data_IF_737599766324
#
_entry.id   IF_737599766324
#
_cell.length_a   1.000
_cell.length_b   1.000
_cell.length_c   1.000
_cell.angle_alpha   90.00
_cell.angle_beta   90.00
_cell.angle_gamma   90.00
#
_symmetry.space_group_name_H-M   'P 1'
#
loop_
_entity.id
_entity.type
_entity.pdbx_description
1 polymer ?
#
# COMPACT_ATOMS: atom_id res chain seq x y z
N UNK A 1 -20.26 -15.13 -5.67
CA UNK A 1 -21.22 -15.09 -6.19
C UNK A 1 -22.31 -14.92 -5.37
N UNK A 2 -22.42 -15.95 -3.99
CA UNK A 2 -23.60 -16.08 -2.75
C UNK A 2 -23.70 -14.44 -2.01
N UNK A 3 -23.01 -14.00 -1.99
CA UNK A 3 -23.34 -12.01 -1.85
C UNK A 3 -23.38 -11.37 -2.75
N UNK A 4 -23.83 -11.50 -4.24
CA UNK A 4 -23.76 -10.74 -5.37
C UNK A 4 -23.00 -9.78 -5.78
N UNK A 5 -21.77 -10.14 -4.78
CA UNK A 5 -20.31 -8.99 -5.42
C UNK A 5 -19.97 -9.29 -6.46
N UNK A 6 -19.87 -10.65 -7.22
CA UNK A 6 -19.68 -10.67 -8.67
C UNK A 6 -20.78 -11.70 -9.32
N UNK A 7 -20.74 -11.36 -10.42
CA UNK A 7 -21.32 -12.13 -11.83
C UNK A 7 -21.23 -13.61 -11.73
N UNK A 8 -19.59 -13.59 -12.05
CA UNK A 8 -19.45 -14.88 -12.20
C UNK A 8 -17.67 -15.19 -12.21
N UNK A 9 -17.35 -16.23 -12.70
CA UNK A 9 -15.59 -16.48 -12.19
C UNK A 9 -15.44 -17.43 -13.26
N UNK A 10 -14.00 -16.93 -13.97
CA UNK A 10 -13.65 -17.63 -15.32
C UNK A 10 -12.39 -17.95 -15.38
N UNK A 11 -11.50 -18.47 -15.87
CA UNK A 11 -10.23 -18.85 -16.44
C UNK A 11 -9.75 -17.06 -16.65
N UNK A 12 -8.52 -16.50 -16.20
CA UNK A 12 -7.61 -15.27 -16.41
C UNK A 12 -8.02 -14.92 -17.97
N UNK A 13 -7.32 -15.77 -18.80
CA UNK A 13 -7.47 -15.60 -20.13
C UNK A 13 -9.06 -15.33 -20.83
N UNK A 14 -10.47 -16.24 -20.36
CA UNK A 14 -11.62 -15.95 -20.56
C UNK A 14 -11.99 -15.12 -19.71
N UNK A 15 -11.83 -14.29 -18.59
CA UNK A 15 -12.32 -12.97 -17.82
C UNK A 15 -11.41 -11.91 -18.50
N UNK A 16 -10.36 -12.15 -18.93
CA UNK A 16 -10.05 -10.70 -19.44
C UNK A 16 -9.89 -10.36 -21.30
N UNK A 17 -10.81 -10.96 -21.52
CA UNK A 17 -10.53 -11.32 -23.17
C UNK A 17 -11.20 -10.00 -24.03
N UNK A 18 -12.45 -9.68 -22.93
CA UNK A 18 -13.77 -8.67 -23.34
C UNK A 18 -13.45 -7.64 -22.74
N UNK A 19 -12.92 -7.54 -21.34
CA UNK A 19 -12.76 -6.74 -20.29
C UNK A 19 -12.19 -5.23 -20.90
N UNK A 20 -12.32 -4.29 -20.80
CA UNK A 20 -12.58 -2.88 -20.83
C UNK A 20 -11.40 -2.40 -19.96
N UNK A 21 -11.78 -2.94 -18.47
CA UNK A 21 -11.10 -3.01 -17.27
C UNK A 21 -10.46 -4.20 -16.84
N UNK A 22 -9.50 -4.37 -16.20
CA UNK A 22 -8.95 -5.43 -15.36
C UNK A 22 -8.03 -4.50 -14.15
N UNK A 23 -8.74 -5.17 -13.07
CA UNK A 23 -8.29 -4.85 -11.61
C UNK A 23 -7.71 -5.64 -10.74
N UNK A 24 -5.98 -5.81 -10.76
CA UNK A 24 -4.90 -6.54 -10.18
C UNK A 24 -4.79 -6.81 -8.46
N UNK A 25 -6.04 -7.05 -8.19
CA UNK A 25 -6.25 -6.89 -6.31
C UNK A 25 -5.36 -8.36 -6.01
N UNK A 26 -3.85 -9.21 -6.32
CA UNK A 26 -3.88 -10.26 -5.34
C UNK A 26 -2.39 -9.53 -5.24
N UNK A 27 -1.71 -10.30 -4.42
CA UNK A 27 -0.19 -10.19 -4.11
C UNK A 27 0.72 -9.64 -4.51
N UNK A 28 1.57 -8.75 -4.56
CA UNK A 28 2.78 -8.47 -5.54
C UNK A 28 3.48 -9.07 -6.29
N UNK A 29 3.82 -9.94 -5.80
CA UNK A 29 4.53 -11.12 -7.15
C UNK A 29 3.77 -11.90 -7.67
N UNK A 30 2.20 -12.04 -7.29
CA UNK A 30 1.59 -12.84 -8.51
C UNK A 30 0.93 -11.27 -9.31
N UNK A 31 0.56 -10.01 -9.10
CA UNK A 31 0.68 -8.69 -9.62
C UNK A 31 1.53 -8.42 -10.53
N UNK A 32 2.95 -9.15 -10.48
CA UNK A 32 4.21 -8.40 -11.72
C UNK A 32 3.68 -9.97 -12.27
N UNK A 33 3.60 -11.70 -12.30
CA UNK A 33 3.30 -12.63 -12.91
C UNK A 33 2.46 -12.49 -13.50
N UNK A 34 1.28 -12.12 -13.36
CA UNK A 34 0.19 -11.46 -14.74
C UNK A 34 0.66 -10.88 -15.10
N UNK A 35 0.92 -9.35 -14.69
CA UNK A 35 1.37 -8.35 -15.53
C UNK A 35 2.44 -8.74 -16.78
N UNK A 36 3.55 -9.67 -16.66
CA UNK A 36 4.12 -10.29 -17.71
C UNK A 36 3.51 -11.01 -18.43
N UNK A 37 2.50 -11.38 -18.28
CA UNK A 37 1.86 -12.60 -18.92
C UNK A 37 0.08 -12.27 -19.86
N UNK A 38 -0.31 -11.39 -19.12
CA UNK A 38 -1.30 -10.73 -19.60
C UNK A 38 -1.71 -9.88 -20.95
N UNK A 39 -0.95 -9.42 -21.38
CA UNK A 39 -0.82 -8.90 -22.51
C UNK A 39 -1.43 -9.43 -23.94
N UNK A 40 -1.35 -10.35 -24.40
CA UNK A 40 -1.69 -11.19 -25.40
C UNK A 40 -3.22 -11.49 -25.54
N UNK A 41 -3.40 -11.44 -24.12
CA UNK A 41 -4.99 -12.05 -23.51
C UNK A 41 -6.25 -11.09 -23.81
N UNK A 42 -5.82 -9.28 -23.43
CA UNK A 42 -6.09 -8.10 -23.72
C UNK A 42 -6.83 -8.08 -24.82
N UNK A 43 -7.84 -7.49 -24.35
CA UNK A 43 -8.88 -6.62 -25.81
C UNK A 43 -7.74 -5.66 -25.99
N UNK A 44 -7.54 -4.61 -27.14
CA UNK A 44 -6.89 -4.06 -27.46
C UNK A 44 -7.45 -2.92 -26.92
N UNK A 45 -6.62 -1.76 -26.30
CA UNK A 45 -7.15 -0.62 -25.48
C UNK A 45 -7.46 -0.74 -24.11
N UNK A 46 -7.49 -2.11 -23.87
CA UNK A 46 -8.13 -2.29 -22.23
C UNK A 46 -7.44 -1.68 -21.16
N UNK A 47 -7.55 -0.97 -20.26
CA UNK A 47 -6.75 -0.51 -18.87
C UNK A 47 -6.45 -1.55 -18.22
N UNK A 48 -5.69 -2.13 -17.96
CA UNK A 48 -4.92 -2.53 -16.35
C UNK A 48 -4.56 -1.75 -15.56
N UNK A 49 -5.47 -2.10 -14.20
CA UNK A 49 -4.58 -1.46 -13.12
C UNK A 49 -4.47 -2.37 -12.43
N UNK A 50 -3.79 -1.75 -10.84
CA UNK A 50 -3.94 -2.65 -10.06
C UNK A 50 -3.87 -2.21 -8.48
N UNK A 51 -3.94 -3.22 -6.69
CA UNK A 51 -3.93 -2.58 -5.79
C UNK A 51 -2.67 -2.84 -5.32
N UNK A 52 -1.31 -3.60 -5.31
CA UNK A 52 -0.57 -3.38 -5.13
C UNK A 52 0.42 -2.13 -4.01
N UNK A 53 0.70 -2.79 -3.22
CA UNK A 53 1.48 -1.70 -2.07
C UNK A 53 2.43 -1.25 -2.56
N UNK A 54 3.54 -1.59 -3.25
CA UNK A 54 4.56 -0.90 -3.96
C UNK A 54 4.04 -0.86 -5.78
N UNK A 55 5.04 0.56 -6.42
CA UNK A 55 4.46 0.65 -7.66
C UNK A 55 5.71 0.59 -8.39
N UNK A 56 6.65 0.65 -7.90
CA UNK A 56 8.50 0.91 -9.17
C UNK A 56 8.30 -0.39 -9.87
N UNK A 57 8.28 -1.51 -9.15
CA UNK A 57 8.65 -3.15 -9.69
C UNK A 57 7.48 -3.25 -10.87
N UNK A 58 6.15 -2.78 -10.39
CA UNK A 58 4.98 -3.00 -11.03
C UNK A 58 5.03 -2.01 -12.33
N UNK A 59 5.03 -0.79 -12.24
CA UNK A 59 4.83 -0.05 -13.57
C UNK A 59 6.06 -0.26 -14.44
N UNK A 60 7.11 -0.40 -13.95
CA UNK A 60 8.55 -1.19 -14.64
C UNK A 60 8.17 -2.01 -15.54
N UNK A 61 7.42 -3.61 -14.63
CA UNK A 61 7.14 -4.49 -15.19
C UNK A 61 6.16 -4.05 -16.64
N UNK A 62 4.96 -3.48 -16.04
CA UNK A 62 3.90 -3.29 -16.78
C UNK A 62 4.20 -2.34 -18.24
N UNK A 63 5.55 -1.40 -18.01
CA UNK A 63 6.24 -0.70 -19.25
C UNK A 63 6.54 -1.76 -20.15
N UNK A 64 7.65 -2.51 -20.05
CA UNK A 64 8.14 -3.70 -20.67
C UNK A 64 7.00 -4.70 -20.88
N UNK A 65 5.50 -4.85 -20.96
CA UNK A 65 5.17 -6.37 -20.95
C UNK A 65 3.45 -5.92 -21.74
N UNK A 66 3.27 -4.65 -21.01
CA UNK A 66 1.94 -4.48 -21.70
C UNK A 66 2.26 -3.26 -22.82
N UNK A 67 1.61 -4.06 -23.93
CA UNK A 67 1.44 -3.40 -25.49
C UNK A 67 0.29 -2.91 -25.66
N UNK A 68 -0.48 -4.13 -26.21
CA UNK A 68 -2.14 -3.73 -26.75
C UNK A 68 -3.20 -3.09 -25.63
N UNK A 69 -2.82 -3.11 -24.37
CA UNK A 69 -3.84 -2.04 -23.03
C UNK A 69 -2.90 -1.34 -22.95
N UNK A 70 -3.60 -0.23 -21.56
CA UNK A 70 -2.88 0.68 -21.30
C UNK A 70 -2.60 0.00 -19.96
N UNK A 71 -1.74 0.19 -19.20
CA UNK A 71 -1.50 0.28 -17.75
C UNK A 71 -1.22 1.85 -16.88
N UNK A 72 -2.09 1.35 -15.84
CA UNK A 72 -1.99 2.49 -14.85
C UNK A 72 -2.11 2.22 -13.64
N UNK A 73 -1.11 2.41 -12.90
CA UNK A 73 -0.68 1.83 -11.36
C UNK A 73 -1.54 2.32 -10.49
N UNK A 74 -1.78 1.56 -9.30
CA UNK A 74 -2.91 1.83 -8.09
C UNK A 74 -2.69 1.41 -7.05
N UNK A 75 -3.02 2.20 -6.19
CA UNK A 75 -2.75 1.97 -4.57
C UNK A 75 -4.12 2.36 -3.54
N UNK A 76 -5.11 1.42 -3.60
CA UNK A 76 -5.77 2.03 -2.52
C UNK A 76 -5.22 2.07 -0.63
N UNK A 77 -5.23 3.53 -0.16
CA UNK A 77 -4.88 3.45 0.90
C UNK A 77 -5.60 3.10 1.88
N UNK A 78 -5.79 1.73 1.69
CA UNK A 78 -7.11 0.76 3.12
C UNK A 78 -6.90 -0.60 2.93
N UNK A 79 -6.80 -1.29 4.43
CA UNK A 79 -6.70 -2.31 4.24
C UNK A 79 -7.70 -2.85 5.80
N UNK A 80 -7.99 -3.76 5.57
CA UNK A 80 -9.03 -4.61 7.01
C UNK A 80 -7.84 -5.71 7.22
N UNK A 81 -7.36 -6.39 8.70
CA UNK A 81 -6.96 -7.29 8.95
C UNK A 81 -7.97 -8.59 8.52
N UNK A 82 -9.33 -8.76 8.39
CA UNK A 82 -9.64 -9.56 8.08
C UNK A 82 -9.77 -9.96 6.44
N UNK A 83 -9.57 -11.54 6.39
CA UNK A 83 -9.12 -12.05 4.88
C UNK A 83 -10.40 -12.86 4.82
N UNK A 84 -10.33 -12.69 3.21
CA UNK A 84 -11.41 -13.74 2.55
C UNK A 84 -13.10 -12.79 2.08
N UNK A 85 -13.70 -12.50 1.30
CA UNK A 85 -15.14 -12.50 0.83
C UNK A 85 -15.87 -12.18 2.46
N UNK A 86 -15.79 -12.84 3.17
CA UNK A 86 -16.47 -12.41 4.88
C UNK A 86 -16.12 -11.00 4.86
N UNK A 87 -15.23 -10.72 5.01
CA UNK A 87 -14.48 -9.17 5.51
C UNK A 87 -14.92 -8.28 4.66
N UNK A 88 -15.56 -8.41 3.34
CA UNK A 88 -15.73 -7.29 1.99
C UNK A 88 -16.92 -6.46 2.81
N UNK A 89 -16.36 -4.69 2.40
CA UNK A 89 -17.02 -3.80 2.93
C UNK A 89 -17.35 -3.40 1.91
N UNK A 90 -18.05 -2.70 1.16
CA UNK A 90 -18.84 -1.82 -0.03
C UNK A 90 -18.05 -0.39 0.40
N UNK A 91 -17.70 0.26 1.95
CA UNK A 91 -17.33 1.40 2.29
C UNK A 91 -15.98 1.53 2.29
N UNK A 92 -15.04 0.45 2.27
CA UNK A 92 -13.72 0.44 2.51
C UNK A 92 -13.04 1.50 1.84
N UNK A 93 -13.38 2.36 0.56
CA UNK A 93 -12.45 3.18 -0.31
C UNK A 93 -13.59 4.62 -0.10
N UNK A 94 -14.16 4.70 0.93
CA UNK A 94 -14.99 5.67 0.96
C UNK A 94 -14.24 6.96 1.81
N UNK A 95 -14.19 7.66 1.23
CA UNK A 95 -13.21 9.00 1.79
C UNK A 95 -11.37 8.33 2.21
N UNK A 96 -11.16 7.52 1.85
CA UNK A 96 -9.54 6.74 1.75
C UNK A 96 -9.15 7.27 0.85
N UNK A 97 -7.39 7.60 0.25
CA UNK A 97 -6.63 7.86 -0.26
C UNK A 97 -6.88 6.76 -1.33
N UNK A 98 -6.80 7.21 -2.72
CA UNK A 98 -6.46 5.89 -3.77
C UNK A 98 -5.31 6.50 -4.38
N UNK A 99 -3.99 6.29 -4.49
CA UNK A 99 -3.14 6.53 -5.18
C UNK A 99 -2.94 5.94 -6.76
N UNK A 100 -2.76 6.96 -8.14
CA UNK A 100 -2.60 6.44 -9.01
C UNK A 100 -1.19 6.96 -9.56
N UNK A 101 -0.25 6.27 -10.21
CA UNK A 101 0.97 6.00 -10.55
C UNK A 101 1.09 6.08 -12.06
N UNK A 102 0.60 7.23 -12.98
CA UNK A 102 0.62 7.02 -14.29
C UNK A 102 2.05 7.38 -14.65
N UNK A 103 2.34 6.64 -16.26
CA UNK A 103 3.67 6.71 -16.54
C UNK A 103 3.95 8.41 -17.20
N UNK A 104 3.12 8.85 -17.59
CA UNK A 104 2.47 10.56 -18.12
C UNK A 104 1.51 10.83 -17.84
N UNK A 105 1.34 12.18 -17.51
CA UNK A 105 0.27 12.70 -16.72
C UNK A 105 -0.97 12.67 -17.96
N UNK A 106 -0.70 12.61 -19.23
CA UNK A 106 -1.81 11.93 -20.50
C UNK A 106 -1.75 10.67 -20.28
N UNK A 107 -2.05 9.80 -19.49
CA UNK A 107 -2.26 8.66 -19.22
C UNK A 107 -3.49 8.92 -18.54
N UNK A 108 -3.54 10.05 -18.08
CA UNK A 108 -5.01 10.02 -17.26
C UNK A 108 -6.06 10.53 -17.91
N UNK A 109 -5.80 10.93 -19.23
CA UNK A 109 -6.78 11.55 -19.90
C UNK A 109 -7.09 10.71 -21.27
N UNK A 110 -7.41 9.39 -21.25
CA UNK A 110 -7.72 8.37 -22.27
C UNK A 110 -9.03 8.23 -21.66
N UNK A 111 -10.35 7.56 -22.65
CA UNK A 111 -11.13 7.60 -22.27
C UNK A 111 -10.85 6.43 -21.22
N UNK A 112 -10.61 4.79 -20.98
CA UNK A 112 -10.74 4.25 -20.09
C UNK A 112 -10.03 4.84 -18.12
N UNK A 113 -8.99 5.39 -18.68
CA UNK A 113 -8.84 6.03 -17.44
C UNK A 113 -9.34 7.23 -16.73
N UNK A 114 -10.06 7.86 -17.55
CA UNK A 114 -11.71 8.58 -17.16
C UNK A 114 -12.73 7.97 -16.80
N UNK A 115 -12.78 7.03 -17.05
CA UNK A 115 -13.72 5.87 -17.30
C UNK A 115 -13.39 5.13 -15.26
N UNK A 116 -12.31 4.68 -15.19
CA UNK A 116 -11.31 4.38 -13.51
C UNK A 116 -11.54 5.42 -13.25
N UNK A 117 -11.12 6.85 -12.89
CA UNK A 117 -11.53 8.01 -12.07
C UNK A 117 -12.86 8.16 -11.98
N UNK A 118 -13.92 8.25 -12.77
CA UNK A 118 -15.43 8.05 -12.65
C UNK A 118 -15.83 7.22 -11.53
N UNK A 119 -15.09 6.09 -11.87
CA UNK A 119 -15.40 4.55 -11.05
C UNK A 119 -14.91 5.06 -9.33
N UNK A 120 -13.53 5.59 -9.00
CA UNK A 120 -12.90 5.96 -7.79
C UNK A 120 -13.40 7.43 -7.08
N UNK A 121 -14.34 7.88 -8.04
CA UNK A 121 -15.41 9.18 -7.39
C UNK A 121 -16.61 8.49 -7.29
N UNK A 122 -17.06 7.92 -7.78
CA UNK A 122 -18.55 7.37 -7.26
C UNK A 122 -18.54 6.34 -5.39
N UNK A 123 -17.06 5.33 -5.83
CA UNK A 123 -16.76 4.66 -4.16
C UNK A 123 -16.53 5.70 -3.27
N UNK A 124 -16.72 6.90 -3.44
CA UNK A 124 -16.52 8.24 -2.74
C UNK A 124 -14.56 8.24 -2.13
N UNK A 125 -13.99 7.22 -3.36
CA UNK A 125 -11.68 7.82 -2.76
C UNK A 125 -11.90 8.68 -3.25
N UNK A 126 -10.29 9.49 -2.58
CA UNK A 126 -9.98 10.27 -2.92
C UNK A 126 -8.70 10.08 -4.05
N UNK A 127 -8.49 10.51 -5.32
CA UNK A 127 -7.14 10.35 -5.76
C UNK A 127 -6.47 11.14 -5.81
N UNK A 128 -4.68 10.54 -5.43
CA UNK A 128 -3.78 11.58 -5.56
C UNK A 128 -2.75 10.93 -6.24
N UNK A 129 -2.32 12.04 -7.73
CA UNK A 129 -1.47 11.08 -8.00
C UNK A 129 0.20 11.68 -7.66
N UNK A 130 0.77 10.48 -7.73
CA UNK A 130 2.30 10.74 -7.76
C UNK A 130 3.15 9.90 -8.95
N UNK A 131 4.11 10.05 -8.98
CA UNK A 131 4.97 8.78 -9.77
C UNK A 131 5.31 7.81 -9.28
N UNK A 132 6.25 6.53 -9.48
CA UNK A 132 5.94 5.48 -9.03
C UNK A 132 7.11 5.20 -7.64
N UNK A 133 8.22 6.05 -8.09
CA UNK A 133 9.18 6.32 -7.29
C UNK A 133 8.71 7.46 -5.94
N UNK A 134 8.31 8.26 -6.38
CA UNK A 134 7.61 9.18 -5.31
C UNK A 134 6.70 8.21 -4.26
N UNK A 135 5.47 7.52 -4.91
CA UNK A 135 5.13 6.62 -4.14
C UNK A 135 5.29 5.85 -3.11
N UNK A 136 6.44 4.85 -3.87
CA UNK A 136 7.41 4.17 -2.61
C UNK A 136 8.31 4.69 -1.61
N UNK A 137 8.91 5.94 -1.85
CA UNK A 137 9.56 6.83 -1.05
C UNK A 137 8.68 7.25 0.18
N UNK A 138 7.42 7.78 -0.14
CA UNK A 138 6.13 7.98 0.72
C UNK A 138 6.05 7.13 1.54
N UNK A 139 5.23 5.79 1.42
CA UNK A 139 4.86 4.86 1.49
C UNK A 139 5.44 3.86 2.77
N UNK A 140 6.96 4.40 2.02
CA UNK A 140 8.55 3.52 2.92
C UNK A 140 8.40 3.93 4.61
N UNK A 141 7.99 5.94 4.58
CA UNK A 141 7.94 6.53 5.66
C UNK A 141 6.38 6.35 6.19
N UNK A 142 5.44 6.44 5.68
CA UNK A 142 4.12 6.55 5.97
C UNK A 142 3.56 5.19 6.41
N UNK A 143 3.65 4.14 5.82
CA UNK A 143 2.99 2.80 6.11
C UNK A 143 4.25 1.36 6.79
N UNK A 144 5.54 1.31 6.05
CA UNK A 144 6.03 0.51 6.00
C UNK A 144 7.42 0.66 7.32
N UNK A 145 7.81 1.34 7.21
CA UNK A 145 8.48 2.02 8.68
C UNK A 145 7.52 1.74 9.73
N UNK A 146 6.62 2.58 10.20
CA UNK A 146 4.71 2.07 11.30
C UNK A 146 5.31 0.22 11.32
N UNK A 147 5.15 -0.32 10.57
CA UNK A 147 4.87 -1.64 10.60
C UNK A 147 6.30 -2.27 11.12
N UNK A 148 7.03 -2.00 10.67
CA UNK A 148 8.53 -2.43 10.84
C UNK A 148 9.31 -2.23 12.63
N UNK A 149 8.67 -0.96 12.79
CA UNK A 149 8.94 -0.30 14.17
C UNK A 149 7.83 -1.16 15.40
N UNK A 150 6.41 -1.22 14.84
CA UNK A 150 5.78 -2.16 15.54
C UNK A 150 6.25 -3.24 15.73
N UNK A 151 6.54 -4.38 14.48
CA UNK A 151 7.37 -5.48 14.35
C UNK A 151 8.20 -5.83 15.34
N UNK A 152 9.47 -4.59 15.73
CA UNK A 152 11.04 -4.50 16.10
C UNK A 152 10.59 -4.78 17.85
N UNK A 153 9.67 -4.07 18.07
CA UNK A 153 9.06 -3.67 19.80
C UNK A 153 8.86 -5.15 19.96
N UNK A 154 7.58 -5.57 19.02
CA UNK A 154 6.70 -6.87 20.01
C UNK A 154 7.65 -7.56 19.63
N UNK A 155 8.60 -7.61 19.26
CA UNK A 155 9.27 -9.02 19.06
C UNK A 155 10.43 -8.85 20.22
N UNK A 156 11.34 -7.44 20.60
CA UNK A 156 12.13 -7.03 21.66
C UNK A 156 11.15 -7.82 22.97
N UNK A 157 10.15 -7.39 23.01
CA UNK A 157 9.17 -7.80 24.14
C UNK A 157 8.61 -9.10 23.83
N UNK A 158 9.40 -10.50 23.22
CA UNK A 158 8.40 -11.26 23.33
C UNK A 158 8.89 -12.41 24.86
N UNK A 159 9.97 -12.13 25.03
CA UNK A 159 10.93 -12.75 26.26
C UNK A 159 10.49 -11.78 27.25
N UNK A 160 9.93 -10.88 27.56
CA UNK A 160 9.89 -9.65 28.68
C UNK A 160 9.20 -9.97 29.48
N UNK A 161 9.52 -10.24 30.87
CA UNK A 161 8.93 -10.31 32.50
C UNK A 161 7.70 -9.31 32.09
N UNK A 162 6.46 -9.45 32.71
CA UNK A 162 5.56 -8.66 33.32
C UNK A 162 4.52 -8.50 32.43
N UNK A 163 4.48 -8.37 31.45
CA UNK A 163 3.56 -8.12 30.10
C UNK A 163 2.16 -7.27 30.83
N UNK A 164 2.01 -7.70 31.76
CA UNK A 164 0.65 -7.80 32.26
C UNK A 164 0.60 -6.08 32.89
N UNK A 165 1.85 -5.66 33.35
CA UNK A 165 2.54 -4.35 33.85
C UNK A 165 1.48 -2.99 32.47
N UNK A 166 1.87 -3.61 31.41
CA UNK A 166 1.97 -2.68 30.16
C UNK A 166 0.35 -2.25 30.03
N UNK A 167 0.40 -0.51 29.36
CA UNK A 167 -0.84 0.17 29.38
C UNK A 167 -1.33 0.22 28.04
N UNK A 168 -2.31 0.56 27.52
CA UNK A 168 -2.54 0.79 26.25
C UNK A 168 -1.91 1.42 24.95
N UNK A 169 -1.07 2.32 25.56
CA UNK A 169 0.06 3.07 24.63
C UNK A 169 1.57 1.77 23.84
N UNK A 170 1.46 0.45 24.98
CA UNK A 170 1.84 -0.77 24.36
C UNK A 170 1.35 -1.17 23.07
N UNK A 171 -0.03 -1.56 23.41
CA UNK A 171 -1.22 -2.04 22.70
C UNK A 171 -1.28 -1.69 21.61
N UNK A 172 -1.46 -0.31 21.12
CA UNK A 172 -1.43 0.64 20.25
C UNK A 172 -0.28 0.61 19.08
N UNK A 173 1.00 0.41 19.87
CA UNK A 173 2.25 0.66 19.29
C UNK A 173 2.71 -0.61 18.61
N UNK A 174 2.14 -1.73 19.12
CA UNK A 174 2.24 -3.24 18.67
C UNK A 174 0.98 -4.11 17.68
N UNK A 175 0.19 -2.88 17.53
CA UNK A 175 -0.86 -3.42 17.01
C UNK A 175 -0.78 -3.90 15.44
N UNK A 176 0.10 -3.41 14.88
CA UNK A 176 0.41 -3.47 13.41
C UNK A 176 1.43 -4.89 13.69
N UNK A 177 2.26 -5.51 14.45
CA UNK A 177 3.01 -6.49 14.75
C UNK A 177 1.75 -7.58 14.09
N UNK A 178 0.58 -7.77 14.57
CA UNK A 178 -0.36 -8.53 13.72
C UNK A 178 -0.53 -9.17 12.93
N UNK A 179 0.05 -8.23 11.74
CA UNK A 179 -0.10 -8.44 10.04
C UNK A 179 0.90 -9.71 9.40
N UNK A 180 0.53 -10.13 9.14
CA UNK A 180 0.95 -11.75 8.14
C UNK A 180 2.12 -11.29 7.70
N UNK A 181 3.50 -12.31 7.95
CA UNK A 181 4.97 -11.92 6.74
C UNK A 181 4.44 -12.12 5.56
N UNK A 182 3.46 -13.31 5.20
CA UNK A 182 2.93 -13.54 3.39
C UNK A 182 2.69 -12.28 2.87
N UNK A 183 1.79 -11.25 3.81
CA UNK A 183 1.85 -10.04 2.90
C UNK A 183 3.07 -8.91 2.76
N UNK A 184 3.86 -8.72 3.84
CA UNK A 184 4.68 -8.02 4.13
C UNK A 184 6.06 -8.67 3.41
N UNK A 185 6.44 -10.25 2.61
CA UNK A 185 7.25 -10.33 2.13
C UNK A 185 7.67 -9.53 0.60
N UNK A 186 6.73 -9.91 -0.05
CA UNK A 186 6.57 -8.89 -1.36
C UNK A 186 6.61 -7.55 -0.59
N UNK A 187 6.08 -6.86 -0.01
CA UNK A 187 6.62 -5.63 0.06
C UNK A 187 7.94 -4.90 0.44
N UNK A 188 8.44 -5.79 1.41
CA UNK A 188 10.01 -5.70 1.71
C UNK A 188 10.84 -5.21 0.70
N UNK A 189 10.89 -7.02 0.04
CA UNK A 189 11.18 -7.28 -1.17
C UNK A 189 11.58 -5.89 -1.93
N UNK A 190 10.00 -5.48 -3.03
CA UNK A 190 10.21 -4.42 -3.74
C UNK A 190 10.53 -3.36 -3.69
N UNK A 191 10.32 -2.86 -2.30
CA UNK A 191 10.66 -1.55 -1.82
C UNK A 191 12.11 -1.33 -0.79
N UNK A 192 12.95 -2.22 -0.83
CA UNK A 192 13.71 -2.43 0.23
C UNK A 192 14.73 -0.98 0.70
N UNK A 193 15.31 -0.73 -0.72
CA UNK A 193 16.03 0.81 -0.55
C UNK A 193 15.22 2.18 0.23
N UNK A 194 14.07 2.46 -0.35
CA UNK A 194 13.32 2.90 0.28
C UNK A 194 13.06 2.97 2.07
N UNK A 195 12.77 1.28 2.17
CA UNK A 195 12.31 1.38 3.53
C UNK A 195 14.22 1.17 4.78
N UNK A 196 14.97 0.30 3.71
CA UNK A 196 16.57 0.87 4.39
C UNK A 196 16.69 2.39 4.54
N UNK A 197 16.46 3.39 3.74
CA UNK A 197 16.45 4.47 3.87
C UNK A 197 15.65 5.36 4.94
N UNK A 198 14.67 4.86 5.35
CA UNK A 198 13.61 5.38 6.05
C UNK A 198 14.23 4.51 7.78
N UNK A 199 14.35 3.17 7.68
CA UNK A 199 14.71 2.80 8.75
C UNK A 199 16.15 3.32 9.43
N UNK A 200 17.45 3.96 8.33
CA UNK A 200 18.56 4.96 8.90
C UNK A 200 17.94 5.82 9.42
N UNK A 201 16.98 7.00 9.04
CA UNK A 201 16.22 7.61 9.78
C UNK A 201 16.63 8.08 11.03
N UNK A 202 15.14 6.57 11.01
CA UNK A 202 14.21 6.20 12.75
C UNK A 202 15.37 6.10 13.27
N UNK A 203 16.61 5.17 13.21
CA UNK A 203 17.35 4.74 13.40
C UNK A 203 18.04 6.08 14.41
N UNK A 204 18.86 6.97 13.46
CA UNK A 204 19.33 7.92 13.89
C UNK A 204 18.46 9.20 14.93
N UNK A 205 17.22 8.86 14.84
CA UNK A 205 16.24 9.45 15.52
C UNK A 205 16.08 8.81 17.07
N UNK A 206 16.17 7.69 17.22
CA UNK A 206 16.41 6.59 18.52
C UNK A 206 17.40 6.71 18.98
N UNK A 207 18.87 6.90 18.54
CA UNK A 207 20.13 7.31 18.65
C UNK A 207 20.28 8.91 19.68
N UNK A 208 19.50 9.48 18.97
CA UNK A 208 19.53 11.43 19.05
C UNK A 208 18.78 11.07 21.01
N UNK A 209 17.46 10.53 20.69
CA UNK A 209 17.15 10.05 22.04
C UNK A 209 17.53 9.62 22.83
N UNK A 210 18.57 8.11 23.09
CA UNK A 210 19.17 7.46 23.85
C UNK A 210 20.02 8.47 24.52
N UNK A 211 21.10 9.35 23.48
CA UNK A 211 22.31 10.27 24.04
C UNK A 211 21.64 11.41 24.57
N UNK A 212 20.29 11.56 24.64
CA UNK A 212 19.68 12.75 25.23
C UNK A 212 18.82 12.68 26.65
N UNK A 213 18.78 11.15 26.57
CA UNK A 213 17.68 11.13 27.97
C UNK A 213 18.17 11.49 29.64
N UNK A 214 19.50 11.90 29.60
CA UNK A 214 20.02 12.64 31.10
C UNK A 214 19.81 14.29 30.68
N UNK A 215 20.38 14.43 29.31
CA UNK A 215 20.56 15.90 29.00
C UNK A 215 19.08 17.14 29.73
N UNK A 216 18.21 16.42 29.94
CA UNK A 216 16.33 17.16 29.31
C UNK A 216 16.59 18.11 28.06
N UNK A 217 17.02 17.74 27.32
CA UNK A 217 17.23 18.27 25.71
C UNK A 217 15.98 17.63 24.58
N UNK A 218 15.08 16.80 24.97
CA UNK A 218 14.32 16.83 24.19
C UNK A 218 13.20 17.33 24.15
N UNK A 219 12.48 18.28 24.80
CA UNK A 219 11.73 19.33 24.41
C UNK A 219 11.22 19.33 22.81
N UNK A 220 12.31 19.56 22.29
CA UNK A 220 12.14 19.75 20.95
C UNK A 220 11.53 18.86 20.38
N UNK A 221 11.91 17.40 20.22
CA UNK A 221 11.58 16.23 19.66
C UNK A 221 9.99 16.20 20.16
N UNK A 222 9.63 15.84 21.54
CA UNK A 222 8.26 16.18 21.73
C UNK A 222 7.60 17.02 21.54
N UNK A 223 7.85 18.18 20.89
CA UNK A 223 6.78 19.18 20.31
C UNK A 223 6.70 18.94 18.93
N UNK A 224 7.64 18.56 18.30
CA UNK A 224 7.71 17.98 16.58
C UNK A 224 6.52 17.10 16.39
N UNK A 225 7.09 15.76 17.82
CA UNK A 225 6.24 14.69 17.22
C UNK A 225 4.64 14.94 17.91
N UNK A 226 4.29 16.22 18.49
CA UNK A 226 3.24 16.16 19.29
C UNK A 226 2.39 17.01 18.00
N UNK A 227 3.12 17.79 17.30
CA UNK A 227 2.56 18.93 15.83
C UNK A 227 2.17 17.50 14.92
N UNK A 228 3.43 16.98 14.59
CA UNK A 228 2.74 16.14 13.91
C UNK A 228 1.53 14.70 13.88
N UNK A 229 1.48 14.06 15.27
CA UNK A 229 0.34 13.33 15.70
C UNK A 229 -0.73 14.33 15.58
N UNK A 230 -0.63 15.72 15.93
CA UNK A 230 -2.03 16.19 16.20
C UNK A 230 -2.63 16.48 14.37
N UNK A 231 -1.42 16.47 13.62
CA UNK A 231 -2.05 16.69 11.76
C UNK A 231 -2.44 15.74 11.20
N UNK A 232 -2.36 14.08 11.97
CA UNK A 232 -2.09 12.92 11.59
C UNK A 232 -4.08 12.57 12.09
N UNK A 233 -4.63 13.23 13.12
CA UNK A 233 -5.86 12.90 13.61
C UNK A 233 -6.92 14.07 13.06
N UNK A 234 -6.43 15.42 12.05
CA UNK A 234 -7.52 15.66 12.01
C UNK A 234 -7.96 15.29 9.97
#
# INVERSE_FOLDING_TARGET
>A
MASGAIDGGASLADAVRDADLVFLSQTIGRILDTVRHIDPLLKPGALVTDAGSTKCEIVDTARQSITRGQFLGGHPMAGKETRGAAGADPDLFQGRTWVLTPDERSDLETPAARELLGLLHRIGARVVVLDADEHDRVVSRTSHLPQLASTALAALLADAPHLAVSGSGLSDMTRLALSSYDLWRDILATNSEHIDTALSAYIQELEHIRENLRTRQLQREFEKGAQTAGRLRR
#
